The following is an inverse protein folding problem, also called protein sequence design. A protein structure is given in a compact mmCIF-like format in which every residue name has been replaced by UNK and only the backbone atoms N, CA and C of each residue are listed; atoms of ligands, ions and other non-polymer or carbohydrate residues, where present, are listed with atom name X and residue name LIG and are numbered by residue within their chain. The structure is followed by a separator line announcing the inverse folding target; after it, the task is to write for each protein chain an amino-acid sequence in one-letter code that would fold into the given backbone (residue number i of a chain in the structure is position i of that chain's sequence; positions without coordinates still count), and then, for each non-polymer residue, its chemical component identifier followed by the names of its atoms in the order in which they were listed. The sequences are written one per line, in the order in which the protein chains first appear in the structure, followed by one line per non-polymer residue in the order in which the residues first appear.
data_IF_020701023317
#
_entry.id   IF_020701023317
#
_cell.length_a   1.000
_cell.length_b   1.000
_cell.length_c   1.000
_cell.angle_alpha   90.00
_cell.angle_beta   90.00
_cell.angle_gamma   90.00
#
_symmetry.space_group_name_H-M   'P 1'
#
loop_
_entity.id
_entity.type
_entity.pdbx_description
1 polymer ?
#
# COMPACT_ATOMS: atom_id res chain seq x y z
N UNK A 1 -4.80 -3.36 7.23
CA UNK A 1 -4.45 -2.78 5.68
C UNK A 1 -5.45 -2.14 5.01
N UNK A 2 -5.82 -1.40 5.57
CA UNK A 2 -7.21 -0.56 5.26
C UNK A 2 -6.93 0.86 5.70
N UNK A 3 -8.07 2.11 4.81
CA UNK A 3 -8.10 3.13 5.59
C UNK A 3 -8.64 3.02 7.34
N UNK A 4 -9.18 2.11 7.64
CA UNK A 4 -9.20 2.21 9.28
C UNK A 4 -7.97 2.11 9.97
N UNK A 5 -6.67 2.66 9.78
CA UNK A 5 -5.77 2.12 10.26
C UNK A 5 -5.18 4.37 10.58
N UNK A 6 -4.71 3.95 11.91
CA UNK A 6 -4.63 5.72 12.12
C UNK A 6 -3.72 6.30 11.38
N UNK A 7 -3.87 7.29 10.92
CA UNK A 7 -2.90 7.86 9.87
C UNK A 7 -2.68 7.55 8.33
N UNK A 8 -3.83 6.79 8.31
CA UNK A 8 -3.71 6.41 7.04
C UNK A 8 -5.23 7.41 5.88
N UNK A 9 -4.83 7.99 5.28
CA UNK A 9 -5.54 8.99 4.62
C UNK A 9 -6.15 7.96 3.01
N UNK A 10 -5.66 7.90 2.53
CA UNK A 10 -6.31 7.17 1.17
C UNK A 10 -5.62 6.29 0.72
N UNK A 11 -6.21 4.76 0.88
CA UNK A 11 -6.38 3.35 0.45
C UNK A 11 -7.16 3.35 -0.56
N UNK A 12 -6.42 2.92 -1.84
CA UNK A 12 -6.93 3.04 -3.42
C UNK A 12 -6.30 1.56 -3.65
N UNK A 13 -7.03 0.56 -4.38
CA UNK A 13 -6.63 -0.48 -5.16
C UNK A 13 -7.77 -0.90 -6.53
N UNK A 14 -7.58 -0.37 -7.28
CA UNK A 14 -8.18 -0.12 -8.89
C UNK A 14 -7.24 -1.73 -9.93
N UNK A 15 -8.02 -2.32 -10.16
CA UNK A 15 -7.54 -3.79 -11.23
C UNK A 15 -7.22 -2.50 -12.89
N UNK A 16 -6.37 -2.81 -13.23
CA UNK A 16 -6.31 -2.57 -14.33
C UNK A 16 -6.77 -2.42 -15.59
N UNK A 17 -7.12 -1.38 -16.42
CA UNK A 17 -8.08 -1.88 -17.06
C UNK A 17 -7.46 -2.61 -18.16
N UNK A 18 -6.34 -3.06 -19.23
CA UNK A 18 -5.48 -3.19 -19.75
C UNK A 18 -5.29 -4.39 -19.18
N UNK A 19 -4.48 -5.08 -18.21
CA UNK A 19 -4.56 -6.53 -17.25
C UNK A 19 -4.95 -6.80 -16.57
N UNK A 20 -5.82 -7.70 -15.96
CA UNK A 20 -6.52 -7.84 -14.96
C UNK A 20 -5.92 -8.39 -14.58
N UNK A 21 -4.07 -8.93 -14.42
CA UNK A 21 -3.39 -9.77 -13.24
C UNK A 21 -2.69 -8.65 -12.88
N UNK A 22 -3.10 -6.95 -12.96
CA UNK A 22 -2.23 -6.12 -12.75
C UNK A 22 -3.22 -5.19 -11.60
N UNK A 23 -2.24 -5.11 -10.61
CA UNK A 23 -3.65 -4.03 -9.55
C UNK A 23 -2.67 -2.75 -8.85
N UNK A 24 -3.10 -1.50 -9.37
CA UNK A 24 -2.28 -0.14 -8.93
C UNK A 24 -3.03 0.12 -7.87
N UNK A 25 -2.01 0.13 -6.47
CA UNK A 25 -2.15 0.56 -5.21
C UNK A 25 -1.78 1.77 -4.66
N UNK A 26 -2.81 3.04 -4.61
CA UNK A 26 -2.34 4.33 -4.43
C UNK A 26 -3.05 4.19 -2.66
N UNK A 27 -2.07 4.93 -1.84
CA UNK A 27 -1.95 5.29 -0.53
C UNK A 27 -1.14 6.47 -0.10
N UNK A 28 -2.25 7.25 1.09
CA UNK A 28 -1.76 8.47 1.09
C UNK A 28 -1.62 8.20 2.76
N UNK A 29 -0.91 8.77 3.58
CA UNK A 29 -0.18 8.66 4.88
C UNK A 29 0.14 10.44 5.42
N UNK A 30 -0.07 10.65 6.83
CA UNK A 30 -0.39 11.89 7.14
C UNK A 30 1.78 11.99 7.74
N UNK A 31 2.17 11.28 7.99
CA UNK A 31 3.27 11.13 7.67
C UNK A 31 4.12 9.78 7.54
N UNK A 32 5.74 9.86 7.50
CA UNK A 32 6.24 8.89 7.39
C UNK A 32 6.05 7.48 8.38
N UNK A 33 6.16 8.02 9.17
CA UNK A 33 5.66 6.73 10.89
C UNK A 33 4.79 6.36 10.49
N UNK A 34 3.70 6.83 10.26
CA UNK A 34 2.34 6.12 9.97
C UNK A 34 2.74 5.19 8.45
N UNK A 35 3.32 5.74 7.76
CA UNK A 35 3.87 4.88 6.22
C UNK A 35 4.27 3.69 6.62
N UNK A 36 5.69 4.21 7.46
CA UNK A 36 6.45 2.75 7.80
C UNK A 36 5.50 1.51 8.87
N UNK A 37 4.86 2.10 10.17
CA UNK A 37 4.27 1.25 10.46
C UNK A 37 3.00 0.24 9.79
N UNK A 38 2.68 0.92 8.90
CA UNK A 38 1.88 0.30 7.69
C UNK A 38 2.35 -0.73 6.84
N UNK A 39 3.34 -0.80 6.79
CA UNK A 39 4.56 -1.67 5.87
C UNK A 39 5.08 -2.79 7.11
N UNK A 40 5.52 -2.37 7.68
CA UNK A 40 5.84 -3.55 8.92
C UNK A 40 4.33 -4.56 9.21
N UNK A 41 2.49 -3.63 9.31
CA UNK A 41 2.23 -4.49 9.11
C UNK A 41 1.54 -5.53 7.97
N UNK A 42 1.74 -4.30 6.90
CA UNK A 42 1.82 -5.31 5.41
C UNK A 42 2.22 -6.69 5.28
N UNK A 43 3.20 -6.46 5.56
CA UNK A 43 4.66 -7.81 5.33
C UNK A 43 4.15 -9.26 6.60
N UNK A 44 3.77 -8.76 7.30
CA UNK A 44 3.33 -9.97 8.88
C UNK A 44 1.87 -10.19 8.60
N UNK A 45 1.15 -9.44 7.43
CA UNK A 45 -0.15 -9.90 7.63
C UNK A 45 -0.56 -11.45 6.41
N UNK A 46 -1.37 -12.12 6.57
CA UNK A 46 -1.98 -13.49 5.85
C UNK A 46 -1.67 -12.39 4.02
N UNK A 47 -1.98 -11.83 4.14
CA UNK A 47 -1.58 -11.02 3.01
C UNK A 47 -0.28 -10.92 2.38
N UNK A 48 0.61 -10.24 2.93
CA UNK A 48 1.93 -10.13 2.66
C UNK A 48 2.67 -12.01 3.08
N UNK A 49 1.96 -12.43 3.31
CA UNK A 49 2.65 -14.20 3.47
C UNK A 49 1.79 -14.78 2.28
N UNK A 50 1.13 -14.88 1.90
CA UNK A 50 0.41 -15.44 0.52
C UNK A 50 0.76 -14.82 -1.04
N UNK A 51 0.96 -13.60 -0.46
CA UNK A 51 1.36 -12.84 -2.46
C UNK A 51 3.03 -12.42 -1.82
N UNK A 52 4.19 -13.25 -1.17
CA UNK A 52 5.35 -13.25 -1.19
C UNK A 52 5.77 -13.13 -2.79
N UNK A 53 5.15 -14.24 -3.65
CA UNK A 53 6.07 -14.17 -4.81
C UNK A 53 5.32 -13.46 -6.16
N UNK A 54 4.90 -12.25 -5.66
CA UNK A 54 4.23 -11.03 -6.36
C UNK A 54 5.27 -10.56 -6.92
N UNK A 55 5.57 -9.97 -7.87
CA UNK A 55 6.47 -8.65 -7.89
C UNK A 55 5.57 -7.44 -7.83
N UNK A 56 6.16 -6.46 -7.03
CA UNK A 56 5.84 -5.14 -7.19
C UNK A 56 6.29 -4.18 -7.09
N UNK A 57 5.82 -3.11 -7.63
CA UNK A 57 6.81 -2.01 -8.02
C UNK A 57 6.18 -0.84 -7.23
N UNK A 58 7.41 -0.25 -6.43
CA UNK A 58 7.01 0.69 -5.48
C UNK A 58 7.73 2.20 -6.17
N UNK A 59 6.43 3.19 -5.83
CA UNK A 59 6.96 4.78 -6.22
C UNK A 59 6.80 5.50 -4.22
N UNK A 60 7.67 5.60 -4.32
CA UNK A 60 7.06 6.59 -2.91
C UNK A 60 7.71 8.42 -2.91
N UNK A 61 6.56 8.79 -2.88
CA UNK A 61 7.00 10.70 -2.73
C UNK A 61 6.51 11.03 -1.58
N UNK A 62 7.70 11.56 -1.14
CA UNK A 62 7.97 12.95 0.12
C UNK A 62 7.67 13.88 -0.15
N UNK A 63 5.89 14.23 0.30
CA UNK A 63 4.99 15.45 -0.59
C UNK A 63 5.37 16.40 0.53
N UNK A 64 6.50 17.60 0.38
CA UNK A 64 6.75 18.39 1.46
C UNK A 64 6.01 19.56 0.98
N UNK A 65 4.90 20.11 1.64
CA UNK A 65 4.13 21.35 1.71
C UNK A 65 4.69 22.54 0.82
#
# INVERSE_FOLDING_TARGET
LTKSEAGCLVFQVVENPDNPLRFDVYEEFTNRDTFEHHQLRVKDSDWGRVTVNVERHYEILDVQE
#
